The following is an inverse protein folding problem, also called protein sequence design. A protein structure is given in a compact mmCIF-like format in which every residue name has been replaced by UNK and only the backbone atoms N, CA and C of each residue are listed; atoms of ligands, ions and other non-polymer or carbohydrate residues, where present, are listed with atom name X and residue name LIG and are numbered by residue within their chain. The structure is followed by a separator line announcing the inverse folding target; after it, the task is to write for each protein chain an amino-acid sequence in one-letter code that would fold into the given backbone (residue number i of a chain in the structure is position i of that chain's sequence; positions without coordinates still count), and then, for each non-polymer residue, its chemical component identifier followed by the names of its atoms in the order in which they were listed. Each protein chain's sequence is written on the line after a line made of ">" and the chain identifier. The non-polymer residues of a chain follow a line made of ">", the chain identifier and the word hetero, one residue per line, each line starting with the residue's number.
data_IF_094696327026
#
_entry.id   IF_094696327026
#
_cell.length_a   1.000
_cell.length_b   1.000
_cell.length_c   1.000
_cell.angle_alpha   90.00
_cell.angle_beta   90.00
_cell.angle_gamma   90.00
#
_symmetry.space_group_name_H-M   'P 1'
#
loop_
_entity.id
_entity.type
_entity.pdbx_description
1 polymer ?
#
# COMPACT_ATOMS: atom_id res chain seq x y z
N UNK A 1 -20.08 -12.84 -8.16
CA UNK A 1 -19.39 -13.62 -7.18
C UNK A 1 -19.37 -14.73 -6.27
N UNK A 2 -20.37 -14.88 -5.93
CA UNK A 2 -21.39 -15.89 -5.28
C UNK A 2 -21.76 -16.87 -5.78
N UNK A 3 -22.25 -16.42 -7.04
CA UNK A 3 -22.19 -17.54 -8.08
C UNK A 3 -20.56 -17.98 -9.28
N UNK A 4 -19.68 -17.02 -9.04
CA UNK A 4 -18.80 -17.60 -9.50
C UNK A 4 -17.81 -18.29 -8.49
N UNK A 5 -18.27 -18.15 -6.84
CA UNK A 5 -17.64 -19.28 -6.09
C UNK A 5 -18.17 -20.70 -6.04
N UNK A 6 -19.66 -20.58 -6.09
CA UNK A 6 -20.27 -21.62 -6.61
C UNK A 6 -19.71 -22.57 -7.43
N UNK A 7 -19.25 -21.96 -8.38
CA UNK A 7 -19.01 -22.96 -9.61
C UNK A 7 -17.88 -23.22 -9.83
N UNK A 8 -16.29 -23.13 -9.15
CA UNK A 8 -15.15 -22.83 -8.69
C UNK A 8 -15.38 -24.30 -7.70
N UNK A 9 -15.76 -24.01 -6.48
CA UNK A 9 -15.31 -25.02 -5.23
C UNK A 9 -16.94 -25.41 -4.70
N UNK A 10 -17.33 -26.47 -5.78
CA UNK A 10 -18.26 -27.16 -5.49
C UNK A 10 -18.84 -27.71 -4.32
N UNK A 11 -20.21 -27.15 -3.83
CA UNK A 11 -20.26 -28.11 -2.06
C UNK A 11 -19.88 -27.45 -1.05
N UNK A 12 -19.44 -26.56 -0.93
CA UNK A 12 -19.00 -25.99 0.27
C UNK A 12 -20.35 -25.43 0.93
N UNK A 13 -20.12 -25.41 1.80
CA UNK A 13 -21.37 -24.99 2.55
C UNK A 13 -22.23 -23.72 2.41
N UNK A 14 -22.93 -23.16 1.66
CA UNK A 14 -23.57 -21.86 1.61
C UNK A 14 -23.23 -20.59 2.70
N UNK A 15 -23.25 -21.21 3.88
CA UNK A 15 -23.58 -20.57 5.58
C UNK A 15 -21.87 -20.45 6.06
N UNK A 16 -21.01 -20.86 5.27
CA UNK A 16 -19.83 -21.13 6.26
C UNK A 16 -19.36 -20.16 5.57
N UNK A 17 -19.38 -20.20 3.87
CA UNK A 17 -18.67 -19.11 3.10
C UNK A 17 -19.45 -17.70 3.38
N UNK A 18 -20.30 -17.58 3.76
CA UNK A 18 -20.96 -16.22 4.16
C UNK A 18 -20.65 -15.78 5.12
N UNK A 19 -20.72 -16.55 6.47
CA UNK A 19 -19.80 -16.59 7.73
C UNK A 19 -18.43 -15.42 7.52
N UNK A 20 -17.28 -16.53 6.92
CA UNK A 20 -15.98 -15.61 6.61
C UNK A 20 -16.12 -14.09 5.64
N UNK A 21 -17.04 -14.56 4.86
CA UNK A 21 -16.84 -12.63 4.24
C UNK A 21 -17.92 -11.67 5.37
N UNK A 22 -18.57 -12.25 5.84
CA UNK A 22 -19.08 -11.31 7.27
C UNK A 22 -18.20 -11.09 8.65
N UNK A 23 -16.83 -11.70 8.70
CA UNK A 23 -16.06 -11.71 9.83
C UNK A 23 -15.24 -10.29 9.66
N UNK A 24 -13.39 -10.82 8.88
CA UNK A 24 -13.07 -9.92 8.19
C UNK A 24 -12.66 -9.73 6.98
N UNK A 25 -12.94 -11.14 6.37
CA UNK A 25 -12.37 -10.73 5.00
C UNK A 25 -12.44 -9.83 4.04
N UNK A 26 -13.22 -8.73 4.20
CA UNK A 26 -13.13 -8.01 3.11
C UNK A 26 -12.40 -6.61 3.69
N UNK A 27 -12.15 -6.17 5.33
CA UNK A 27 -11.26 -5.63 5.71
C UNK A 27 -9.46 -6.33 5.59
N UNK A 28 -9.60 -7.53 5.66
CA UNK A 28 -8.39 -8.02 5.38
C UNK A 28 -7.89 -7.79 3.31
N UNK A 29 -9.10 -8.43 2.56
CA UNK A 29 -8.87 -7.66 1.17
C UNK A 29 -8.32 -6.40 1.12
N UNK A 30 -9.02 -5.26 1.57
CA UNK A 30 -8.83 -3.77 1.47
C UNK A 30 -7.30 -3.48 2.06
N UNK A 31 -6.60 -4.43 3.08
CA UNK A 31 -5.89 -4.09 3.56
C UNK A 31 -4.63 -4.58 2.79
N UNK A 32 -4.84 -5.63 2.23
CA UNK A 32 -4.07 -6.27 1.36
C UNK A 32 -4.09 -5.63 0.01
N UNK A 33 -4.99 -4.39 -0.96
CA UNK A 33 -5.01 -4.08 -1.79
C UNK A 33 -3.73 -2.86 -1.66
N UNK A 34 -4.11 -2.45 -0.45
CA UNK A 34 -3.62 -1.36 0.37
C UNK A 34 -1.88 -1.49 0.13
N UNK A 35 -1.98 -2.65 0.54
CA UNK A 35 -0.21 -3.03 0.65
C UNK A 35 0.39 -3.66 -0.91
N UNK A 36 -1.05 -4.20 -1.72
CA UNK A 36 -0.42 -4.04 -2.72
C UNK A 36 -0.06 -2.73 -3.73
N UNK A 37 -0.62 -1.94 -3.60
CA UNK A 37 -0.59 -0.58 -4.48
C UNK A 37 0.44 0.27 -3.97
N UNK A 38 0.74 -0.06 -2.55
CA UNK A 38 2.41 0.52 -2.16
C UNK A 38 3.74 0.30 -2.66
N UNK A 39 3.15 -1.29 -2.56
CA UNK A 39 4.38 -2.01 -3.78
C UNK A 39 4.45 -1.35 -4.87
N UNK A 40 3.27 -1.70 -5.63
CA UNK A 40 3.33 -1.02 -7.16
C UNK A 40 4.13 0.49 -7.23
N UNK A 41 3.82 1.20 -6.23
CA UNK A 41 4.21 2.60 -6.32
C UNK A 41 5.87 2.57 -6.04
N UNK A 42 6.32 1.52 -5.18
CA UNK A 42 7.67 1.67 -4.96
C UNK A 42 8.71 0.67 -5.97
N UNK A 43 7.52 0.20 -6.95
CA UNK A 43 8.28 -0.78 -8.04
C UNK A 43 8.63 0.45 -9.28
N UNK A 44 7.24 1.09 -9.11
CA UNK A 44 7.26 2.27 -10.30
C UNK A 44 8.25 3.30 -10.01
N UNK A 45 9.11 3.85 -8.82
CA UNK A 45 10.33 4.35 -8.62
C UNK A 45 11.60 3.78 -9.02
N UNK A 46 11.55 2.49 -9.32
CA UNK A 46 13.06 1.89 -9.26
C UNK A 46 13.30 1.40 -10.82
N UNK A 47 11.91 1.81 -11.45
CA UNK A 47 12.39 1.46 -13.10
C UNK A 47 13.39 2.67 -13.34
N UNK A 48 13.70 3.56 -12.99
CA UNK A 48 14.84 4.46 -13.75
C UNK A 48 16.37 3.19 -13.76
N UNK A 49 16.11 2.90 -12.61
CA UNK A 49 17.53 2.33 -11.98
C UNK A 49 17.47 0.90 -13.23
N UNK A 50 16.73 0.06 -12.97
CA UNK A 50 16.98 -0.92 -14.21
C UNK A 50 17.19 -0.53 -15.33
N UNK A 51 16.74 0.33 -15.79
CA UNK A 51 16.57 0.77 -17.25
C UNK A 51 17.74 1.73 -17.61
N UNK A 52 18.79 1.97 -16.79
CA UNK A 52 19.94 2.71 -16.68
C UNK A 52 20.65 1.25 -16.54
N UNK A 53 20.57 0.02 -15.62
CA UNK A 53 21.72 -1.13 -15.67
C UNK A 53 21.59 -1.82 -17.23
N UNK A 54 20.24 -1.90 -17.12
CA UNK A 54 20.22 -2.36 -19.58
C UNK A 54 20.83 -1.90 -20.38
N UNK A 55 20.46 -0.57 -20.35
CA UNK A 55 21.45 -0.08 -20.67
C UNK A 55 22.98 0.09 -20.56
N UNK A 56 23.48 0.38 -19.54
CA UNK A 56 24.81 0.15 -19.54
C UNK A 56 25.56 -0.83 -19.79
N UNK A 57 24.59 -2.07 -19.66
CA UNK A 57 24.72 -3.39 -19.99
C UNK A 57 25.32 -3.64 -21.22
N UNK A 58 23.82 -2.96 -22.67
CA UNK A 58 23.93 -3.14 -24.21
C UNK A 58 25.40 -2.81 -24.32
N UNK A 59 25.94 -1.35 -24.01
CA UNK A 59 26.92 -0.82 -24.40
C UNK A 59 28.57 -0.87 -23.96
N UNK A 60 28.78 -2.59 -23.94
CA UNK A 60 29.93 -3.14 -23.51
C UNK A 60 31.52 -2.97 -23.98
N UNK A 61 31.09 -2.35 -25.22
CA UNK A 61 32.56 -2.02 -25.84
C UNK A 61 33.36 -0.95 -25.95
N UNK A 62 32.72 0.20 -25.61
CA UNK A 62 33.28 1.51 -24.98
C UNK A 62 33.46 1.21 -23.41
N UNK A 63 34.80 1.67 -23.01
CA UNK A 63 35.25 2.29 -21.67
C UNK A 63 34.15 2.09 -20.62
N UNK A 64 34.04 1.90 -19.79
CA UNK A 64 33.33 2.30 -18.50
C UNK A 64 33.42 3.33 -17.77
N UNK A 65 32.84 4.79 -18.17
CA UNK A 65 32.93 5.57 -17.91
C UNK A 65 32.33 6.35 -17.20
N UNK A 66 32.51 6.63 -15.63
CA UNK A 66 31.68 7.01 -14.76
C UNK A 66 31.15 8.37 -15.14
N UNK A 67 31.42 9.19 -15.99
CA UNK A 67 30.28 10.24 -16.35
C UNK A 67 29.26 9.63 -17.72
N UNK A 68 29.66 9.12 -18.19
CA UNK A 68 28.62 8.17 -19.57
C UNK A 68 27.73 7.44 -18.50
N UNK A 69 27.80 6.95 -17.38
CA UNK A 69 26.79 6.17 -16.10
C UNK A 69 26.01 7.35 -15.68
N UNK A 70 26.41 8.49 -15.50
CA UNK A 70 25.54 9.62 -15.14
C UNK A 70 24.68 10.17 -16.31
N UNK A 71 25.33 10.32 -16.75
CA UNK A 71 24.86 10.87 -18.24
C UNK A 71 23.62 9.68 -18.72
N UNK A 72 23.71 8.47 -18.61
CA UNK A 72 22.77 7.53 -19.17
C UNK A 72 21.52 7.68 -17.98
N UNK A 73 22.01 7.85 -16.69
CA UNK A 73 21.35 7.90 -15.69
C UNK A 73 20.38 9.55 -15.60
N UNK A 74 20.99 10.44 -16.05
CA UNK A 74 19.95 11.79 -16.00
C UNK A 74 19.20 11.48 -17.21
N UNK A 75 19.84 11.02 -18.53
CA UNK A 75 18.54 11.23 -19.35
C UNK A 75 17.28 9.80 -18.71
N UNK A 76 17.91 8.99 -18.33
CA UNK A 76 16.43 7.94 -17.58
C UNK A 76 15.78 8.69 -17.09
N UNK A 77 16.31 9.30 -16.07
CA UNK A 77 15.57 9.72 -15.18
C UNK A 77 14.01 11.02 -15.86
N UNK A 78 15.09 11.59 -16.60
CA UNK A 78 14.34 13.08 -17.29
C UNK A 78 13.21 12.43 -18.63
N UNK A 79 13.32 11.14 -19.05
CA UNK A 79 12.57 10.48 -19.95
C UNK A 79 11.39 9.57 -18.83
N UNK A 80 11.70 9.28 -17.51
CA UNK A 80 10.88 8.81 -16.88
C UNK A 80 9.92 9.45 -15.95
N UNK A 81 10.33 11.21 -15.74
CA UNK A 81 9.58 11.96 -14.91
C UNK A 81 8.05 12.10 -15.71
N UNK A 82 8.01 12.19 -16.55
CA UNK A 82 6.64 12.27 -17.21
C UNK A 82 5.38 11.51 -17.11
N UNK A 83 6.10 10.06 -17.51
CA UNK A 83 5.59 8.78 -17.31
C UNK A 83 5.27 8.53 -15.55
N UNK A 84 6.27 8.78 -14.79
CA UNK A 84 6.03 8.66 -13.40
C UNK A 84 4.98 9.84 -13.26
N UNK A 85 4.52 11.11 -13.25
CA UNK A 85 3.98 12.04 -13.15
C UNK A 85 2.47 11.57 -14.04
N UNK A 86 2.41 10.93 -14.77
CA UNK A 86 0.87 9.99 -15.09
C UNK A 86 0.72 8.95 -14.46
N UNK A 87 1.17 8.39 -14.18
CA UNK A 87 0.78 7.44 -13.08
C UNK A 87 0.84 8.01 -11.89
N UNK A 88 1.19 8.99 -10.84
CA UNK A 88 0.60 9.29 -10.04
C UNK A 88 -0.95 9.86 -10.07
N UNK A 89 -1.28 10.79 -11.21
CA UNK A 89 -2.28 11.30 -11.76
C UNK A 89 -3.00 10.69 -11.77
N UNK A 90 -3.42 9.53 -11.73
CA UNK A 90 -4.26 8.68 -11.84
C UNK A 90 -5.00 8.12 -10.74
N UNK A 91 -4.89 9.04 -9.30
CA UNK A 91 -5.11 8.37 -8.04
C UNK A 91 -4.92 7.89 -7.36
N UNK A 92 -3.67 7.02 -7.63
CA UNK A 92 -3.27 5.72 -7.06
C UNK A 92 -3.01 5.69 -5.55
N UNK A 93 -2.90 6.70 -4.93
CA UNK A 93 -2.39 7.67 -3.53
C UNK A 93 -3.99 7.80 -3.12
N UNK A 94 -4.88 7.97 -4.09
CA UNK A 94 -6.32 8.44 -2.90
C UNK A 94 -6.89 7.12 -2.96
N UNK A 95 -6.49 5.86 -4.03
CA UNK A 95 -6.99 4.33 -4.57
C UNK A 95 -6.84 3.98 -3.03
N UNK A 96 -5.02 3.64 -2.78
CA UNK A 96 -5.10 3.56 -1.60
C UNK A 96 -5.00 3.89 -0.10
N UNK A 97 -5.32 5.05 -0.13
CA UNK A 97 -6.23 5.94 1.07
C UNK A 97 -7.72 5.35 1.28
N UNK A 98 -8.35 5.58 0.00
CA UNK A 98 -9.98 4.89 -0.22
C UNK A 98 -9.89 3.09 0.40
N UNK A 99 -8.54 2.39 0.40
CA UNK A 99 -8.90 1.11 0.87
C UNK A 99 -8.39 1.04 2.42
N UNK A 100 -7.58 2.28 3.06
CA UNK A 100 -8.03 1.73 4.33
C UNK A 100 -8.80 2.56 4.78
N UNK A 101 -9.74 3.76 4.37
CA UNK A 101 -10.65 4.26 4.88
C UNK A 101 -11.66 3.25 5.31
N UNK A 102 -11.88 2.45 3.64
CA UNK A 102 -13.24 1.21 3.64
C UNK A 102 -12.60 0.45 4.75
N UNK A 103 -11.29 0.23 4.81
CA UNK A 103 -11.32 -1.39 5.64
C UNK A 103 -11.30 -0.77 7.12
N UNK A 104 -11.23 0.23 7.17
CA UNK A 104 -11.40 0.74 8.90
C UNK A 104 -12.90 0.59 9.07
N UNK A 105 -13.73 1.32 8.37
CA UNK A 105 -15.30 1.25 8.61
C UNK A 105 -16.18 0.30 8.23
N UNK A 106 -15.67 -1.05 7.55
CA UNK A 106 -16.71 -1.91 7.55
C UNK A 106 -16.24 -3.34 8.63
N UNK A 107 -14.80 -2.66 9.26
CA UNK A 107 -14.73 -3.97 10.40
C UNK A 107 -15.29 -4.21 11.33
N UNK A 108 -15.76 -5.29 11.91
CA UNK A 108 -16.89 -5.48 12.71
C UNK A 108 -16.05 -4.81 13.90
N UNK A 109 -14.71 -5.62 14.31
CA UNK A 109 -13.88 -4.95 15.50
C UNK A 109 -12.47 -4.10 15.26
N UNK A 110 -12.20 -3.36 14.47
CA UNK A 110 -11.04 -2.81 14.49
C UNK A 110 -10.26 -2.86 15.93
N UNK A 111 -10.32 -2.36 16.62
CA UNK A 111 -9.60 -2.86 17.69
C UNK A 111 -9.51 -3.83 18.15
N UNK A 112 -9.55 -4.83 17.89
CA UNK A 112 -9.17 -6.29 17.75
C UNK A 112 -8.81 -6.86 16.71
N UNK A 113 -8.63 -5.75 15.21
CA UNK A 113 -8.15 -6.74 14.24
C UNK A 113 -6.90 -5.77 13.85
N UNK A 114 -5.72 -6.63 14.30
CA UNK A 114 -4.44 -6.12 13.41
C UNK A 114 -3.94 -5.89 12.23
N UNK A 115 -4.78 -6.58 11.40
CA UNK A 115 -4.31 -6.18 10.00
C UNK A 115 -5.14 -4.75 9.67
N UNK A 116 -6.13 -4.27 9.69
CA UNK A 116 -6.84 -2.86 10.17
C UNK A 116 -5.73 -1.91 11.17
N UNK A 117 -5.60 -2.63 11.86
CA UNK A 117 -4.81 -1.29 13.12
C UNK A 117 -3.48 -1.46 12.24
N UNK A 118 -2.68 -1.85 11.98
CA UNK A 118 -1.25 -1.55 11.63
C UNK A 118 -1.33 -1.19 9.80
N UNK A 119 -1.89 -2.02 9.23
CA UNK A 119 -2.33 -1.92 7.69
C UNK A 119 -3.11 -0.58 6.75
N UNK A 120 -3.64 -0.09 7.95
CA UNK A 120 -4.80 0.94 7.45
C UNK A 120 -5.29 2.32 8.62
N UNK A 121 -5.43 1.63 9.55
CA UNK A 121 -5.70 2.80 10.68
C UNK A 121 -4.11 3.80 11.20
N UNK A 122 -3.26 3.17 11.58
CA UNK A 122 -1.72 4.19 11.70
C UNK A 122 -1.37 4.72 10.79
N UNK A 123 -1.34 4.49 9.46
CA UNK A 123 -1.03 5.14 7.97
C UNK A 123 -2.15 5.56 8.40
N UNK A 124 -3.67 5.87 8.65
CA UNK A 124 -4.22 7.07 8.43
C UNK A 124 -4.07 7.84 9.28
N UNK A 125 -3.12 7.53 10.55
CA UNK A 125 -3.25 8.24 11.63
C UNK A 125 -2.31 9.09 11.78
N UNK A 126 -1.00 8.75 10.46
CA UNK A 126 0.14 9.60 10.23
C UNK A 126 -0.18 10.41 9.07
N UNK A 127 -1.19 10.22 7.80
CA UNK A 127 -1.48 11.31 7.35
C UNK A 127 -2.27 12.47 7.56
N UNK A 128 -2.64 12.88 8.82
CA UNK A 128 -3.01 13.85 9.72
C UNK A 128 -4.17 13.98 10.20
N UNK A 129 -4.17 13.49 11.42
CA UNK A 129 -5.24 12.81 12.34
C UNK A 129 -5.33 14.81 13.21
N UNK A 130 -6.24 14.71 13.82
CA UNK A 130 -6.78 15.99 14.77
C UNK A 130 -6.09 15.19 16.30
N UNK A 131 -4.83 15.84 17.07
CA UNK A 131 -5.26 15.38 18.42
C UNK A 131 -6.11 15.28 18.89
N UNK A 132 -7.48 15.66 18.94
CA UNK A 132 -8.79 15.05 19.24
C UNK A 132 -8.98 13.83 18.60
N UNK A 133 -8.77 13.78 17.91
CA UNK A 133 -9.26 12.19 17.27
C UNK A 133 -8.21 11.18 17.80
N UNK A 134 -6.91 11.71 18.06
CA UNK A 134 -5.70 10.74 18.59
C UNK A 134 -6.16 10.03 19.87
N UNK A 135 -6.42 11.20 21.03
CA UNK A 135 -6.68 11.49 22.24
C UNK A 135 -8.21 10.12 21.90
N UNK A 136 -9.48 10.25 21.62
CA UNK A 136 -10.31 9.78 21.26
C UNK A 136 -10.32 7.73 21.22
N UNK A 137 -9.24 7.56 19.63
CA UNK A 137 -8.14 6.86 19.72
C UNK A 137 -7.83 6.00 20.88
N UNK A 138 -7.12 6.64 21.13
CA UNK A 138 -6.50 5.88 22.73
C UNK A 138 -7.16 5.27 24.07
N UNK A 139 -8.61 5.88 23.86
CA UNK A 139 -9.32 5.34 24.52
C UNK A 139 -10.51 3.99 24.29
N UNK A 140 -10.11 3.47 22.78
CA UNK A 140 -11.13 2.20 22.33
C UNK A 140 -9.91 1.35 21.90
N UNK A 141 -9.24 1.59 21.57
CA UNK A 141 -7.40 0.75 20.95
C UNK A 141 -6.68 0.31 21.96
N UNK A 142 -5.99 -1.03 21.75
CA UNK A 142 -4.81 -1.64 22.79
C UNK A 142 -4.03 -0.91 23.26
N UNK A 143 -3.46 -0.46 24.35
CA UNK A 143 -2.76 0.10 24.79
C UNK A 143 -0.96 -0.01 23.89
N UNK A 144 -1.06 -1.22 23.36
CA UNK A 144 0.29 -1.71 23.16
C UNK A 144 0.50 -0.85 21.40
N UNK A 145 -0.69 -1.06 20.51
CA UNK A 145 -1.12 -0.32 19.67
C UNK A 145 -1.08 1.31 19.50
N UNK A 146 -2.11 1.91 20.78
CA UNK A 146 -1.60 3.35 20.92
C UNK A 146 -0.12 3.72 21.73
N UNK A 147 0.80 3.39 21.96
CA UNK A 147 2.29 3.45 22.24
C UNK A 147 3.18 3.15 20.93
N UNK A 148 2.45 2.52 20.04
CA UNK A 148 3.70 2.29 18.24
C UNK A 148 2.78 3.74 17.83
N UNK A 149 1.53 4.05 17.80
CA UNK A 149 1.06 5.11 17.30
C UNK A 149 1.90 6.74 17.46
N UNK A 150 2.12 6.71 18.73
CA UNK A 150 2.89 7.53 19.80
C UNK A 150 4.40 7.76 19.10
N UNK A 151 4.92 6.89 19.15
CA UNK A 151 6.13 6.80 18.66
C UNK A 151 6.07 6.60 17.30
N UNK A 152 4.97 6.47 16.30
CA UNK A 152 5.59 6.84 15.02
C UNK A 152 5.21 7.87 14.49
N UNK A 153 4.96 9.13 15.31
CA UNK A 153 4.49 10.18 15.47
C UNK A 153 5.50 11.18 15.81
N UNK A 154 6.48 10.72 17.03
CA UNK A 154 7.10 11.99 17.78
C UNK A 154 8.54 11.40 16.92
N UNK A 155 8.64 10.91 15.94
CA UNK A 155 10.04 10.44 15.04
C UNK A 155 9.51 11.28 13.63
N UNK A 156 9.27 12.75 13.29
CA UNK A 156 8.96 13.30 12.22
C UNK A 156 9.58 14.75 12.81
#
# INVERSE_FOLDING_TARGET
>A
MIEELDKRFGASKPREARRQFTDHFWCDLLVALAEGIKKFSKAVDQIPDYVTAVIMRSRRTERRSVLLEALVRLAVQTAWEPIKHMIHTTGIEDLQRTCWILAVLICPAPEDHRAVQDGALLPLAKEGMLEISKERLAQVFPAEWVRRLREGLDGV
#
